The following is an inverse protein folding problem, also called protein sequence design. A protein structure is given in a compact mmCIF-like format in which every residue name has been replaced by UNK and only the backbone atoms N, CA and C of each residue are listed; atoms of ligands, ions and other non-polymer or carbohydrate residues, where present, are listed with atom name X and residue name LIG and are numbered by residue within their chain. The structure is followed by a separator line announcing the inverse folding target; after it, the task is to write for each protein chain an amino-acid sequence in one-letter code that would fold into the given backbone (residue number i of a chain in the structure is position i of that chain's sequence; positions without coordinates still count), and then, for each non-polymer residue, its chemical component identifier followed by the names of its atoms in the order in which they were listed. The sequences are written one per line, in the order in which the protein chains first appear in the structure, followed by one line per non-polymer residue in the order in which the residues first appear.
data_IF_579228911133
#
_entry.id   IF_579228911133
#
_cell.length_a   1.000
_cell.length_b   1.000
_cell.length_c   1.000
_cell.angle_alpha   90.00
_cell.angle_beta   90.00
_cell.angle_gamma   90.00
#
_symmetry.space_group_name_H-M   'P 1'
#
loop_
_entity.id
_entity.type
_entity.pdbx_description
1 polymer ?
#
# COMPACT_ATOMS: atom_id res chain seq x y z
N UNK A 1 -31.17 35.29 -35.16
CA UNK A 1 -31.27 34.59 -34.30
C UNK A 1 -30.37 33.23 -33.73
N UNK A 2 -29.19 33.15 -34.65
CA UNK A 2 -28.47 32.04 -33.94
C UNK A 2 -27.38 32.77 -32.93
N UNK A 3 -27.33 33.79 -32.68
CA UNK A 3 -26.24 34.60 -32.02
C UNK A 3 -26.71 34.41 -30.05
N UNK A 4 -27.69 33.76 -30.11
CA UNK A 4 -28.48 34.19 -28.27
C UNK A 4 -27.95 31.89 -27.79
N UNK A 5 -27.59 31.28 -28.74
CA UNK A 5 -27.71 29.54 -28.66
C UNK A 5 -25.81 29.31 -28.28
N UNK A 6 -24.65 29.99 -28.70
CA UNK A 6 -23.64 30.10 -27.59
C UNK A 6 -23.50 29.51 -26.78
N UNK A 7 -23.96 30.31 -25.44
CA UNK A 7 -24.14 30.04 -24.18
C UNK A 7 -24.55 29.06 -23.66
N UNK A 8 -25.41 28.57 -24.37
CA UNK A 8 -26.15 27.33 -23.59
C UNK A 8 -24.84 26.08 -24.63
N UNK A 9 -24.42 26.19 -25.01
CA UNK A 9 -23.71 25.17 -25.89
C UNK A 9 -22.54 24.76 -24.78
N UNK A 10 -22.08 26.24 -24.25
CA UNK A 10 -20.99 26.30 -23.11
C UNK A 10 -20.77 25.27 -22.17
N UNK A 11 -22.51 25.99 -22.04
CA UNK A 11 -22.37 25.06 -20.07
C UNK A 11 -23.02 23.50 -20.25
N UNK A 12 -23.07 22.55 -21.52
CA UNK A 12 -23.74 21.28 -21.54
C UNK A 12 -21.94 21.07 -21.80
N UNK A 13 -21.26 21.55 -22.20
CA UNK A 13 -19.97 21.17 -22.55
C UNK A 13 -19.24 20.95 -21.49
N UNK A 14 -19.51 22.24 -19.99
CA UNK A 14 -18.90 21.64 -18.81
C UNK A 14 -19.17 20.50 -17.83
N UNK A 15 -20.73 20.19 -18.00
CA UNK A 15 -20.99 19.02 -16.89
C UNK A 15 -20.65 17.93 -17.18
N UNK A 16 -19.68 17.83 -18.49
CA UNK A 16 -18.65 16.78 -18.99
C UNK A 16 -17.64 16.20 -17.34
N UNK A 17 -16.97 17.19 -17.32
CA UNK A 17 -15.87 16.96 -16.35
C UNK A 17 -15.96 16.51 -14.92
N UNK A 18 -17.47 16.10 -15.09
CA UNK A 18 -17.92 15.21 -13.26
C UNK A 18 -17.75 13.65 -13.80
N UNK A 19 -17.83 13.06 -15.26
CA UNK A 19 -18.06 11.83 -15.43
C UNK A 19 -16.78 10.96 -15.71
N UNK A 20 -15.59 11.61 -15.39
CA UNK A 20 -14.51 10.87 -15.52
C UNK A 20 -13.50 10.82 -14.18
N UNK A 21 -14.11 10.97 -13.09
CA UNK A 21 -13.56 11.32 -11.89
C UNK A 21 -12.45 9.57 -11.52
N UNK A 22 -11.14 9.95 -11.43
CA UNK A 22 -10.44 8.95 -11.34
C UNK A 22 -10.83 7.96 -10.24
N UNK A 23 -11.17 6.41 -10.34
CA UNK A 23 -11.06 5.88 -9.17
C UNK A 23 -10.09 6.09 -8.31
N UNK A 24 -10.81 6.44 -6.80
CA UNK A 24 -10.44 6.63 -5.48
C UNK A 24 -9.07 6.21 -5.19
N UNK A 25 -8.41 5.53 -5.82
CA UNK A 25 -7.22 4.57 -5.99
C UNK A 25 -7.08 3.21 -6.43
N UNK A 26 -6.18 3.12 -7.04
CA UNK A 26 -5.53 2.29 -8.40
C UNK A 26 -5.95 0.96 -7.50
N UNK A 27 -7.28 0.27 -8.17
CA UNK A 27 -7.97 -1.02 -7.32
C UNK A 27 -7.12 -2.22 -8.31
N UNK A 28 -6.69 -1.92 -8.89
CA UNK A 28 -5.43 -2.84 -10.31
C UNK A 28 -4.44 -3.21 -9.87
N UNK A 29 -4.06 -2.35 -8.67
CA UNK A 29 -2.65 -2.38 -8.22
C UNK A 29 -2.92 -3.25 -7.02
N UNK A 30 -1.88 -4.05 -6.49
CA UNK A 30 -1.17 -4.92 -4.92
C UNK A 30 -0.83 -3.54 -4.15
N UNK A 31 -1.29 -3.48 -2.64
CA UNK A 31 -0.58 -2.23 -1.63
C UNK A 31 0.40 -2.11 -1.84
N UNK A 32 1.60 -2.82 -2.35
CA UNK A 32 3.05 -2.36 -2.83
C UNK A 32 2.94 -1.47 -3.66
N UNK A 33 2.23 -1.30 -4.64
CA UNK A 33 2.79 -1.16 -5.73
C UNK A 33 1.32 0.31 -6.08
N UNK A 34 0.55 0.54 -5.21
CA UNK A 34 0.02 1.94 -5.29
C UNK A 34 0.41 3.07 -4.55
N UNK A 35 0.22 4.09 -5.69
CA UNK A 35 0.78 5.97 -5.45
C UNK A 35 -0.40 6.62 -5.32
N UNK A 36 -1.61 6.43 -6.00
CA UNK A 36 -2.48 7.47 -5.71
C UNK A 36 -3.61 6.97 -5.07
N UNK A 37 -3.71 8.01 -4.51
CA UNK A 37 -4.78 8.26 -3.34
C UNK A 37 -5.93 9.39 -3.47
N UNK A 38 -7.59 9.54 -3.47
CA UNK A 38 -8.44 10.56 -3.72
C UNK A 38 -9.61 10.09 -3.02
N UNK A 39 -9.90 11.45 -2.35
CA UNK A 39 -11.29 11.74 -1.27
C UNK A 39 -11.05 10.90 -0.17
N UNK A 40 -12.43 10.60 0.60
CA UNK A 40 -12.24 9.86 1.75
C UNK A 40 -11.84 8.69 2.00
N UNK A 41 -12.46 7.86 0.50
CA UNK A 41 -12.10 6.32 -0.09
C UNK A 41 -10.75 5.77 -0.51
N UNK A 42 -10.27 7.06 -0.64
CA UNK A 42 -8.84 6.87 -0.85
C UNK A 42 -8.06 7.06 0.00
N UNK A 43 -8.33 7.55 1.38
CA UNK A 43 -7.70 7.84 2.99
C UNK A 43 -8.11 6.90 3.37
N UNK A 44 -9.28 6.23 3.21
CA UNK A 44 -9.58 4.69 3.97
C UNK A 44 -8.36 3.97 3.60
N UNK A 45 -8.23 3.79 2.28
CA UNK A 45 -7.54 2.58 1.48
C UNK A 45 -5.96 2.95 2.28
N UNK A 46 -5.54 4.00 2.08
CA UNK A 46 -4.52 4.55 2.13
C UNK A 46 -3.60 3.68 3.74
N UNK A 47 -4.93 4.03 4.82
CA UNK A 47 -4.55 3.66 5.85
C UNK A 47 -4.77 1.71 5.95
N UNK A 48 -5.19 1.69 4.89
CA UNK A 48 -5.31 -0.15 4.71
C UNK A 48 -4.08 -0.60 4.57
N UNK A 49 -3.73 -0.25 3.04
CA UNK A 49 -2.57 -0.40 2.63
C UNK A 49 -1.30 0.17 3.53
N UNK A 50 -1.40 1.04 4.38
CA UNK A 50 -0.35 1.42 5.22
C UNK A 50 0.04 0.15 6.57
N UNK A 51 -1.10 -0.27 6.84
CA UNK A 51 -1.22 -1.25 8.26
C UNK A 51 -0.79 -2.52 7.30
N UNK A 52 -1.41 -2.83 6.16
CA UNK A 52 -0.78 -3.94 5.35
C UNK A 52 0.39 -4.16 5.16
N UNK A 53 1.13 -3.23 4.94
CA UNK A 53 2.45 -3.10 4.33
C UNK A 53 3.41 -3.25 5.14
N UNK A 54 3.00 -2.47 7.15
CA UNK A 54 3.51 -2.26 8.03
C UNK A 54 4.04 -4.11 8.49
N UNK A 55 2.68 -4.63 8.35
CA UNK A 55 2.33 -6.25 8.75
C UNK A 55 3.30 -6.74 7.98
N UNK A 56 3.20 -6.76 6.78
CA UNK A 56 4.30 -7.78 5.67
C UNK A 56 5.49 -7.26 6.35
N UNK A 57 6.23 -6.10 6.27
CA UNK A 57 7.37 -6.24 6.70
C UNK A 57 7.67 -6.48 7.67
N UNK A 58 6.90 -6.76 9.13
CA UNK A 58 7.07 -7.50 10.02
C UNK A 58 7.17 -8.79 10.10
N UNK A 59 6.27 -9.43 9.49
CA UNK A 59 6.41 -10.98 8.93
C UNK A 59 7.71 -10.94 7.95
N UNK A 60 8.35 -10.06 7.12
CA UNK A 60 9.33 -10.96 6.33
C UNK A 60 10.25 -10.44 7.32
N UNK A 61 10.89 -9.59 7.68
CA UNK A 61 11.77 -9.78 8.61
C UNK A 61 11.58 -10.83 9.82
N UNK A 62 10.50 -11.32 10.47
CA UNK A 62 10.92 -12.33 11.39
C UNK A 62 11.22 -13.66 10.45
N UNK A 63 10.67 -14.10 8.96
CA UNK A 63 10.82 -14.93 8.33
C UNK A 63 12.16 -15.09 8.23
N UNK A 64 13.26 -14.08 7.56
CA UNK A 64 14.52 -14.17 7.62
C UNK A 64 14.93 -14.16 8.67
N UNK A 65 15.06 -13.73 10.29
CA UNK A 65 15.42 -13.93 11.32
C UNK A 65 15.39 -15.92 11.47
N UNK A 66 14.19 -16.15 10.98
CA UNK A 66 14.24 -18.01 11.22
C UNK A 66 14.84 -18.68 10.43
N UNK A 67 15.11 -17.84 9.38
CA UNK A 67 15.87 -18.32 7.92
C UNK A 67 17.53 -18.42 9.04
N UNK A 68 17.82 -17.12 8.96
CA UNK A 68 19.36 -16.53 9.84
C UNK A 68 19.40 -18.17 11.30
N UNK A 69 18.41 -18.02 11.70
CA UNK A 69 18.83 -18.88 12.64
C UNK A 69 18.54 -20.41 12.62
N UNK A 70 18.15 -20.78 11.82
CA UNK A 70 18.51 -22.19 10.75
C UNK A 70 19.67 -22.67 10.57
N UNK A 71 20.72 -21.48 9.57
CA UNK A 71 21.74 -21.00 9.39
C UNK A 71 22.67 -21.27 9.94
N UNK A 72 22.52 -20.64 11.27
CA UNK A 72 23.22 -20.31 12.56
C UNK A 72 23.55 -21.74 13.12
N UNK A 73 22.39 -22.36 13.49
CA UNK A 73 22.48 -23.45 14.19
C UNK A 73 23.13 -24.48 13.34
N UNK A 74 22.90 -24.54 11.39
CA UNK A 74 24.08 -25.17 11.15
C UNK A 74 25.28 -24.98 10.95
N UNK A 75 25.87 -24.11 11.19
CA UNK A 75 27.12 -23.46 11.80
C UNK A 75 27.80 -23.95 12.80
N UNK A 76 27.12 -23.92 13.66
CA UNK A 76 26.90 -24.37 15.32
C UNK A 76 27.44 -22.57 15.83
N UNK A 77 26.59 -21.34 15.18
CA UNK A 77 27.11 -20.12 15.49
C UNK A 77 26.42 -19.59 16.91
N UNK A 78 26.88 -20.32 17.90
CA UNK A 78 26.19 -20.10 19.35
C UNK A 78 26.01 -18.12 19.31
N UNK A 79 26.51 -17.35 19.14
CA UNK A 79 26.61 -15.80 18.95
C UNK A 79 25.15 -15.33 18.28
N UNK A 80 25.04 -15.98 16.60
CA UNK A 80 24.24 -15.29 16.12
C UNK A 80 23.00 -16.29 16.20
N UNK A 81 23.01 -17.48 16.79
CA UNK A 81 21.84 -18.22 17.66
C UNK A 81 21.34 -17.46 18.54
N UNK A 82 21.47 -16.97 19.85
CA UNK A 82 21.28 -15.84 20.36
C UNK A 82 20.15 -14.57 19.88
N UNK A 83 21.58 -14.07 19.25
CA UNK A 83 20.54 -12.65 18.64
C UNK A 83 19.53 -13.16 17.61
N UNK A 84 19.32 -14.30 17.39
CA UNK A 84 18.25 -14.27 16.11
C UNK A 84 16.70 -14.58 16.81
N UNK A 85 17.28 -15.93 17.98
CA UNK A 85 16.27 -16.18 18.94
C UNK A 85 15.66 -14.65 19.57
N UNK A 86 16.44 -13.73 20.36
CA UNK A 86 15.66 -12.47 20.61
C UNK A 86 15.51 -11.91 19.54
N UNK A 87 15.91 -11.42 18.18
CA UNK A 87 14.90 -10.77 17.12
C UNK A 87 13.97 -11.58 16.76
N UNK A 88 13.64 -12.63 16.86
CA UNK A 88 12.49 -13.54 16.61
C UNK A 88 11.18 -13.13 17.80
N UNK A 89 11.69 -12.82 19.22
CA UNK A 89 10.88 -13.16 20.17
C UNK A 89 10.47 -11.54 20.36
N UNK A 90 10.92 -10.29 19.49
CA UNK A 90 10.64 -8.87 19.74
C UNK A 90 9.89 -8.63 18.32
N UNK A 91 10.02 -9.47 17.35
CA UNK A 91 9.74 -9.13 15.72
C UNK A 91 8.50 -9.84 15.42
N UNK A 92 8.76 -11.54 15.83
CA UNK A 92 7.66 -12.03 15.51
C UNK A 92 6.44 -12.08 16.08
N UNK A 93 5.53 -11.36 15.90
CA UNK A 93 4.24 -11.23 17.08
C UNK A 93 2.64 -11.83 16.08
#
# INVERSE_FOLDING_TARGET
MFNKLIPISLIVLLSACGASQPPPYQKDRKPEDRNQYSGAEGLTQLQKDKSYLMNKELSDKCTKARIDLAIAETDSNTSEINKQKTLIASTCV
#
